data_IF_570703074275
#
_entry.id   IF_570703074275
#
_cell.length_a   1.000
_cell.length_b   1.000
_cell.length_c   1.000
_cell.angle_alpha   90.00
_cell.angle_beta   90.00
_cell.angle_gamma   90.00
#
_symmetry.space_group_name_H-M   'P 1'
#
loop_
_entity.id
_entity.type
_entity.pdbx_description
1 polymer ?
#
# COMPACT_ATOMS: atom_id res chain seq x y z
N UNK A 1 -24.53 -0.40 21.48
CA UNK A 1 -23.77 -0.41 20.58
C UNK A 1 -24.10 1.96 20.56
N UNK A 2 -22.82 2.37 21.37
CA UNK A 2 -22.38 3.11 21.37
C UNK A 2 -21.84 4.00 20.02
N UNK A 3 -22.22 5.33 20.17
CA UNK A 3 -21.41 6.07 18.76
C UNK A 3 -20.03 6.05 18.44
N UNK A 4 -19.25 5.34 19.19
CA UNK A 4 -17.66 5.48 19.26
C UNK A 4 -17.46 4.04 19.14
N UNK A 5 -18.50 2.94 20.02
CA UNK A 5 -18.08 1.81 19.07
C UNK A 5 -18.23 1.78 17.42
N UNK A 6 -19.41 2.24 16.98
CA UNK A 6 -20.09 2.55 15.71
C UNK A 6 -18.85 2.56 14.95
N UNK A 7 -18.09 3.96 15.25
CA UNK A 7 -17.32 4.59 14.40
C UNK A 7 -15.84 3.74 13.96
N UNK A 8 -15.75 2.76 15.62
CA UNK A 8 -14.45 1.86 15.45
C UNK A 8 -14.88 1.04 14.53
N UNK A 9 -16.18 0.40 13.95
CA UNK A 9 -16.48 -0.96 14.02
C UNK A 9 -16.51 -0.31 11.89
N UNK A 10 -16.81 1.34 11.77
CA UNK A 10 -16.41 1.93 10.38
C UNK A 10 -15.08 1.53 9.94
N UNK A 11 -14.51 2.47 11.41
CA UNK A 11 -12.76 2.47 10.71
C UNK A 11 -12.73 0.71 10.58
N UNK A 12 -12.69 0.26 11.38
CA UNK A 12 -12.44 -1.59 10.80
C UNK A 12 -12.64 -1.50 9.00
N UNK A 13 -13.90 -1.43 9.07
CA UNK A 13 -14.47 -1.82 7.45
C UNK A 13 -14.28 -1.44 6.34
N UNK A 14 -13.89 0.30 6.60
CA UNK A 14 -12.81 0.97 5.44
C UNK A 14 -11.35 0.37 5.35
N UNK A 15 -10.94 0.33 6.34
CA UNK A 15 -9.17 -0.64 6.44
C UNK A 15 -9.51 -2.07 5.74
N UNK A 16 -10.48 -2.82 6.08
CA UNK A 16 -11.19 -3.51 4.84
C UNK A 16 -10.66 -3.65 3.58
N UNK A 17 -11.73 -2.87 2.97
CA UNK A 17 -12.28 -2.12 2.44
C UNK A 17 -10.62 -1.64 0.48
N UNK A 18 -9.96 -0.72 2.16
CA UNK A 18 -8.47 -0.23 1.34
C UNK A 18 -7.51 -1.67 1.34
N UNK A 19 -7.93 -2.51 2.00
CA UNK A 19 -6.86 -3.59 1.99
C UNK A 19 -7.33 -4.61 0.62
N UNK A 20 -8.81 -4.46 0.22
CA UNK A 20 -9.53 -5.43 -0.65
C UNK A 20 -8.99 -5.10 -2.10
N UNK A 21 -9.22 -3.71 -2.15
CA UNK A 21 -8.94 -3.15 -3.21
C UNK A 21 -7.68 -2.54 -3.66
N UNK A 22 -6.67 -2.35 -2.99
CA UNK A 22 -4.97 -2.63 -2.77
C UNK A 22 -4.64 -3.76 -3.84
N UNK A 23 -5.01 -5.07 -3.09
CA UNK A 23 -5.16 -6.07 -3.26
C UNK A 23 -5.74 -7.06 -5.03
N UNK A 24 -6.07 -6.19 -5.25
CA UNK A 24 -7.08 -6.22 -6.65
C UNK A 24 -6.11 -5.35 -7.86
N UNK A 25 -5.50 -4.19 -7.62
CA UNK A 25 -4.82 -3.08 -8.00
C UNK A 25 -3.51 -4.18 -8.31
N UNK A 26 -3.26 -4.94 -7.02
CA UNK A 26 -1.67 -5.54 -7.24
C UNK A 26 -2.20 -7.11 -8.00
N UNK A 27 -3.40 -7.41 -8.17
CA UNK A 27 -3.49 -8.31 -8.61
C UNK A 27 -3.51 -8.64 -10.47
N UNK A 28 -4.43 -7.18 -10.71
CA UNK A 28 -4.80 -7.11 -12.13
C UNK A 28 -4.55 -5.38 -12.52
N UNK A 29 -4.16 -4.90 -11.84
CA UNK A 29 -3.19 -3.84 -12.43
C UNK A 29 -3.81 -2.62 -12.44
N UNK A 30 -3.60 -0.86 -11.75
CA UNK A 30 -4.35 -0.20 -11.43
C UNK A 30 -5.52 0.67 -12.38
N UNK A 31 -5.07 0.23 -13.77
CA UNK A 31 -5.95 1.35 -14.84
C UNK A 31 -6.87 0.03 -15.47
N UNK A 32 -7.15 -1.68 -14.80
CA UNK A 32 -7.89 -2.21 -15.49
C UNK A 32 -9.12 -2.25 -14.82
N UNK A 33 -10.32 -1.67 -15.90
CA UNK A 33 -11.14 -1.13 -15.65
C UNK A 33 -12.08 -2.35 -15.20
N UNK A 34 -12.84 -2.73 -14.43
CA UNK A 34 -13.83 -3.69 -13.69
C UNK A 34 -15.19 -2.94 -13.62
N UNK A 35 -16.15 -3.49 -14.44
CA UNK A 35 -17.69 -2.78 -13.73
C UNK A 35 -17.84 -1.54 -14.20
N UNK A 36 -17.12 -1.32 -14.72
CA UNK A 36 -17.46 0.61 -14.88
C UNK A 36 -16.60 1.44 -14.48
N UNK A 37 -15.37 0.99 -12.97
CA UNK A 37 -14.72 1.68 -12.27
C UNK A 37 -13.38 1.08 -12.21
N UNK A 38 -11.84 2.18 -12.32
CA UNK A 38 -11.05 1.53 -12.04
C UNK A 38 -10.20 1.60 -10.57
N UNK A 39 -9.56 -0.05 -10.38
CA UNK A 39 -8.56 -0.28 -9.07
C UNK A 39 -8.44 1.04 -8.50
N UNK A 40 -7.63 1.90 -9.14
CA UNK A 40 -7.26 3.43 -8.44
C UNK A 40 -8.35 4.44 -7.96
N UNK A 41 -9.07 4.48 -8.78
CA UNK A 41 -10.34 5.18 -8.22
C UNK A 41 -11.15 4.40 -7.22
N UNK A 42 -11.64 3.33 -6.97
CA UNK A 42 -12.28 2.41 -5.77
C UNK A 42 -11.04 2.86 -4.41
N UNK A 43 -9.73 2.71 -4.70
CA UNK A 43 -8.79 2.22 -3.51
C UNK A 43 -8.95 4.07 -3.00
N UNK A 44 -9.27 5.20 -3.99
CA UNK A 44 -9.39 6.56 -3.68
C UNK A 44 -10.20 6.60 -2.65
N UNK A 45 -11.37 6.34 -3.30
CA UNK A 45 -12.87 6.19 -2.71
C UNK A 45 -12.95 5.79 -1.10
N UNK A 46 -12.65 4.60 -1.13
CA UNK A 46 -12.46 4.03 0.41
C UNK A 46 -11.32 4.87 1.36
N UNK A 47 -10.34 5.15 0.88
CA UNK A 47 -9.37 5.81 1.25
C UNK A 47 -10.26 7.61 1.83
N UNK A 48 -10.89 8.22 1.11
CA UNK A 48 -11.33 9.34 1.48
C UNK A 48 -12.44 8.87 2.78
N UNK A 49 -13.05 7.61 2.45
CA UNK A 49 -14.07 7.23 3.65
C UNK A 49 -13.43 7.30 5.18
N UNK A 50 -11.99 6.34 4.94
CA UNK A 50 -11.42 5.72 5.82
C UNK A 50 -11.16 7.22 7.18
N UNK A 51 -10.61 8.33 6.09
CA UNK A 51 -10.25 9.72 6.24
C UNK A 51 -11.14 10.32 7.37
N UNK A 52 -12.59 10.16 6.71
CA UNK A 52 -13.82 10.75 7.11
C UNK A 52 -14.10 10.04 8.59
N UNK A 53 -14.04 8.96 8.70
CA UNK A 53 -14.08 8.19 9.86
C UNK A 53 -13.29 8.62 11.19
N UNK A 54 -12.09 8.35 10.62
CA UNK A 54 -10.67 8.66 11.29
C UNK A 54 -11.53 10.51 11.82
N UNK A 55 -11.67 11.35 10.73
CA UNK A 55 -11.65 12.68 11.43
C UNK A 55 -12.72 13.01 12.51
N UNK A 56 -13.65 11.89 12.27
CA UNK A 56 -14.94 12.07 13.08
C UNK A 56 -14.12 11.87 14.59
N UNK A 57 -13.35 10.55 14.69
CA UNK A 57 -12.82 9.39 15.77
C UNK A 57 -12.12 11.00 16.66
N UNK A 58 -11.55 11.48 15.69
CA UNK A 58 -10.55 12.48 16.30
C UNK A 58 -11.34 14.07 16.79
N UNK A 59 -12.27 14.42 16.16
CA UNK A 59 -13.30 15.48 16.50
C UNK A 59 -13.76 15.32 18.12
N UNK A 60 -13.98 13.71 18.13
CA UNK A 60 -14.55 13.10 19.61
C UNK A 60 -13.69 13.09 20.50
N UNK A 61 -11.98 13.23 20.07
CA UNK A 61 -11.26 13.22 21.18
C UNK A 61 -10.76 11.55 21.33
N UNK A 62 -11.52 10.59 20.43
CA UNK A 62 -10.91 9.52 20.72
C UNK A 62 -9.80 9.23 20.33
N UNK A 63 -9.04 9.72 19.00
CA UNK A 63 -7.82 9.37 18.49
C UNK A 63 -7.08 10.83 18.36
N UNK A 64 -5.89 10.95 18.70
CA UNK A 64 -5.05 12.51 18.03
C UNK A 64 -5.37 12.52 16.32
N UNK A 65 -5.21 13.66 15.98
CA UNK A 65 -5.22 14.20 14.95
C UNK A 65 -3.54 14.06 14.30
N UNK A 66 -3.82 14.11 13.25
CA UNK A 66 -2.73 13.42 11.99
C UNK A 66 -1.56 14.26 12.60
N UNK A 67 -0.46 13.47 12.64
CA UNK A 67 1.15 14.14 13.07
C UNK A 67 2.18 14.78 11.77
N UNK A 68 2.27 15.31 11.21
CA UNK A 68 2.93 16.01 10.13
C UNK A 68 4.12 15.21 10.42
N UNK A 69 4.76 15.30 11.06
CA UNK A 69 6.28 14.61 11.46
C UNK A 69 6.22 12.79 11.17
N UNK A 70 5.17 12.34 11.82
CA UNK A 70 5.03 10.82 11.85
C UNK A 70 4.60 10.51 10.52
N UNK A 71 3.77 11.17 9.66
CA UNK A 71 3.89 11.14 8.23
C UNK A 71 4.97 11.15 7.67
N UNK A 72 5.81 12.17 7.98
CA UNK A 72 6.76 12.42 6.83
C UNK A 72 8.16 11.46 6.80
N UNK A 73 8.32 10.87 8.64
CA UNK A 73 9.14 10.08 8.93
C UNK A 73 8.55 8.58 8.67
N UNK A 74 7.18 8.51 8.31
CA UNK A 74 6.79 7.48 7.88
C UNK A 74 7.22 7.04 5.98
N UNK A 75 6.56 8.32 5.33
CA UNK A 75 7.27 8.39 4.09
C UNK A 75 8.53 7.91 3.76
N UNK A 76 9.43 8.57 4.36
CA UNK A 76 10.92 8.27 4.29
C UNK A 76 11.69 6.92 4.38
N UNK A 77 10.64 6.63 5.34
CA UNK A 77 10.89 5.02 5.80
C UNK A 77 10.46 4.27 4.82
N UNK A 78 9.44 4.28 3.99
CA UNK A 78 8.97 4.12 2.59
C UNK A 78 9.68 3.39 1.81
N UNK A 79 10.37 5.43 1.24
CA UNK A 79 11.27 5.61 0.55
C UNK A 79 12.42 4.59 0.53
N UNK A 80 13.63 4.66 1.76
CA UNK A 80 14.45 3.77 1.66
C UNK A 80 14.15 2.51 1.80
N UNK A 81 13.19 1.74 1.69
CA UNK A 81 12.89 0.63 1.86
C UNK A 81 12.57 -0.41 0.44
N UNK A 82 11.67 1.10 -0.34
CA UNK A 82 12.23 1.01 -1.69
C UNK A 82 13.06 1.04 -2.49
N UNK A 83 14.53 1.95 -2.37
CA UNK A 83 15.44 1.78 -2.46
C UNK A 83 16.15 0.53 -2.36
N UNK A 84 16.25 0.06 -1.42
CA UNK A 84 17.50 -1.27 -0.77
C UNK A 84 16.62 -2.57 -1.44
N UNK A 85 15.42 -2.34 -1.72
CA UNK A 85 14.40 -3.42 -2.82
C UNK A 85 15.39 -3.57 -4.10
N UNK A 86 15.76 -2.17 -4.60
CA UNK A 86 16.31 -2.54 -6.01
C UNK A 86 17.17 -2.58 -5.89
N UNK A 87 18.16 -2.16 -5.08
CA UNK A 87 19.84 -2.73 -4.69
C UNK A 87 20.25 -3.83 -4.82
N UNK A 88 19.33 -4.89 -4.06
CA UNK A 88 19.59 -6.26 -4.02
C UNK A 88 19.03 -6.82 -5.63
N UNK A 89 18.37 -6.82 -6.51
CA UNK A 89 18.01 -7.17 -7.72
C UNK A 89 19.63 -6.51 -8.74
N UNK A 90 20.12 -6.02 -8.89
CA UNK A 90 21.21 -5.49 -9.42
C UNK A 90 22.39 -6.59 -9.35
N UNK A 91 22.47 -6.94 -7.97
CA UNK A 91 23.52 -7.60 -7.82
C UNK A 91 23.23 -9.08 -7.85
N UNK A 92 22.33 -9.48 -8.35
CA UNK A 92 21.85 -10.88 -8.56
C UNK A 92 21.64 -11.11 -10.42
N UNK A 93 21.61 -10.36 -11.03
CA UNK A 93 21.67 -10.04 -12.03
C UNK A 93 22.91 -9.81 -13.03
N UNK A 94 24.50 -9.27 -12.17
CA UNK A 94 25.54 -9.36 -12.54
C UNK A 94 26.61 -11.06 -12.43
N UNK A 95 25.70 -11.77 -10.94
CA UNK A 95 25.70 -13.13 -10.70
C UNK A 95 25.67 -13.97 -11.96
N UNK A 96 24.20 -13.70 -12.84
CA UNK A 96 24.05 -14.42 -13.63
C UNK A 96 24.49 -14.28 -15.48
N UNK A 97 25.06 -13.30 -15.31
CA UNK A 97 25.89 -12.64 -16.77
C UNK A 97 27.28 -13.61 -16.79
N UNK A 98 27.81 -13.63 -15.09
CA UNK A 98 29.40 -14.26 -15.17
C UNK A 98 29.27 -15.88 -15.11
N UNK A 99 27.91 -16.34 -15.08
CA UNK A 99 28.15 -17.90 -15.00
C UNK A 99 28.07 -18.80 -16.56
N UNK A 100 27.58 -17.53 -17.73
CA UNK A 100 27.54 -18.48 -18.79
C UNK A 100 28.73 -19.02 -19.81
N UNK A 101 29.97 -17.93 -19.38
CA UNK A 101 31.12 -17.99 -20.04
C UNK A 101 32.29 -19.24 -19.87
N UNK A 102 31.81 -20.44 -19.01
CA UNK A 102 32.51 -21.48 -18.45
C UNK A 102 32.31 -22.90 -18.56
N UNK A 103 31.00 -23.12 -19.44
CA UNK A 103 30.88 -24.67 -19.83
C UNK A 103 31.29 -24.51 -21.04
N UNK A 104 32.30 -25.65 -21.39
CA UNK A 104 32.89 -26.44 -22.82
C UNK A 104 32.13 -27.35 -23.60
N UNK A 105 31.30 -26.74 -24.24
CA UNK A 105 30.34 -27.06 -25.43
C UNK A 105 31.02 -28.68 -25.50
N UNK A 106 30.31 -29.92 -25.04
CA UNK A 106 30.65 -30.91 -25.33
C UNK A 106 30.51 -31.69 -26.53
N UNK A 107 30.79 -32.03 -27.61
CA UNK A 107 30.58 -32.07 -28.90
C UNK A 107 30.12 -34.03 -28.77
#
# INVERSE_FOLDING_TARGET
MTTIEHLLVCLMEECAEVTKDASKALRFGLDNKYQGTFPAERLAEELDDLIGVREMLTDRGVIRGPSLEAIAAKKQKVIKYMAHDHAQIEDLDDERTNRNDDEPRRF
#
